data_IF_826401824716
#
_entry.id   IF_826401824716
#
_cell.length_a   1.000
_cell.length_b   1.000
_cell.length_c   1.000
_cell.angle_alpha   90.00
_cell.angle_beta   90.00
_cell.angle_gamma   90.00
#
_symmetry.space_group_name_H-M   'P 1'
#
loop_
_entity.id
_entity.type
_entity.pdbx_description
1 polymer ?
#
# COMPACT_ATOMS: atom_id res chain seq x y z
N UNK A 1 0.09 -4.38 14.17
CA UNK A 1 -0.27 -4.36 12.50
C UNK A 1 -0.86 -2.71 12.36
N UNK A 2 -1.44 -2.85 12.66
CA UNK A 2 -2.12 -0.97 12.85
C UNK A 2 -1.54 -0.11 13.30
N UNK A 3 -0.91 -0.53 14.05
CA UNK A 3 0.27 0.66 14.84
C UNK A 3 1.27 0.64 13.44
N UNK A 4 2.02 -0.14 12.60
CA UNK A 4 2.93 -0.25 11.90
C UNK A 4 2.57 0.84 11.17
N UNK A 5 1.01 0.56 10.14
CA UNK A 5 0.41 1.45 8.98
C UNK A 5 -0.07 2.86 9.79
N UNK A 6 -0.40 2.74 10.78
CA UNK A 6 -0.26 4.46 11.36
C UNK A 6 0.76 4.90 11.34
N UNK A 7 2.00 4.58 11.85
CA UNK A 7 3.39 5.18 11.75
C UNK A 7 3.69 5.67 10.17
N UNK A 8 3.69 5.02 9.34
CA UNK A 8 3.90 5.21 8.02
C UNK A 8 2.91 6.20 7.69
N UNK A 9 1.77 6.21 7.77
CA UNK A 9 0.85 7.00 7.12
C UNK A 9 0.96 8.83 8.47
N UNK A 10 1.36 8.26 9.59
CA UNK A 10 1.77 9.49 10.37
C UNK A 10 3.10 10.03 9.07
N UNK A 11 3.77 9.34 9.41
CA UNK A 11 5.35 9.80 8.60
C UNK A 11 5.24 10.68 7.39
N UNK A 12 3.78 9.99 6.16
CA UNK A 12 3.65 10.73 5.34
C UNK A 12 2.97 12.00 5.51
N UNK A 13 1.99 12.08 6.35
CA UNK A 13 1.32 12.87 6.94
C UNK A 13 2.59 14.23 7.51
N UNK A 14 3.33 13.91 8.23
CA UNK A 14 4.88 15.00 8.50
C UNK A 14 5.25 15.68 7.27
N UNK A 15 5.63 14.57 6.42
CA UNK A 15 6.30 14.57 5.22
C UNK A 15 5.39 15.81 4.25
N UNK A 16 4.17 15.51 4.02
CA UNK A 16 3.29 16.37 3.40
C UNK A 16 2.87 17.76 3.93
N UNK A 17 3.19 17.56 5.17
CA UNK A 17 2.69 19.13 5.46
C UNK A 17 4.00 20.01 5.88
N UNK A 18 4.92 19.40 5.69
CA UNK A 18 6.31 20.34 5.52
C UNK A 18 6.53 20.71 4.45
N UNK A 19 6.39 20.43 3.84
CA UNK A 19 6.60 20.62 2.04
C UNK A 19 5.24 20.87 0.99
N UNK A 20 4.28 21.10 1.50
CA UNK A 20 2.91 21.19 1.42
C UNK A 20 2.36 20.20 -0.09
N UNK A 21 2.39 19.26 0.51
CA UNK A 21 2.57 17.97 -0.57
C UNK A 21 1.05 17.25 -0.44
N UNK A 22 0.57 16.88 -1.79
CA UNK A 22 -1.05 16.15 -1.43
C UNK A 22 -0.73 15.17 -1.65
N UNK A 23 -1.39 13.60 -0.66
CA UNK A 23 -1.12 12.06 -0.42
C UNK A 23 -2.05 11.94 -1.20
N UNK A 24 -1.65 11.10 -1.54
CA UNK A 24 -2.41 9.84 -2.39
C UNK A 24 -2.16 8.55 -1.54
N UNK A 25 -3.09 8.16 -0.85
CA UNK A 25 -3.56 6.33 0.20
C UNK A 25 -3.39 5.81 -1.00
N UNK A 26 -2.64 4.41 -1.25
CA UNK A 26 -2.82 3.19 -1.97
C UNK A 26 -2.74 2.13 -1.43
N UNK A 27 -3.71 1.46 -1.30
CA UNK A 27 -3.84 -0.23 -1.27
C UNK A 27 -3.71 -1.38 -2.23
N UNK A 28 -3.01 -1.85 -2.37
CA UNK A 28 -3.35 -2.93 -3.67
C UNK A 28 -3.55 -4.10 -3.16
N UNK A 29 -4.50 -4.67 -3.55
CA UNK A 29 -5.04 -6.08 -2.80
C UNK A 29 -4.94 -7.44 -3.72
N UNK A 30 -4.10 -7.93 -3.19
CA UNK A 30 -3.41 -9.03 -4.23
C UNK A 30 -4.05 -10.20 -3.96
N UNK A 31 -4.75 -11.05 -4.88
CA UNK A 31 -5.37 -11.94 -5.03
C UNK A 31 -5.11 -13.26 -5.61
N UNK A 32 -4.84 -13.94 -5.96
CA UNK A 32 -4.87 -14.57 -6.98
C UNK A 32 -5.87 -15.72 -6.98
N UNK A 33 -6.96 -15.96 -7.06
CA UNK A 33 -7.43 -17.19 -6.90
C UNK A 33 -6.98 -18.82 -7.17
N UNK A 34 -7.45 -19.25 -6.55
CA UNK A 34 -7.22 -20.71 -7.03
C UNK A 34 -7.52 -21.23 -8.32
N UNK A 35 -7.23 -21.57 -9.23
CA UNK A 35 -7.97 -22.00 -11.03
C UNK A 35 -8.69 -22.09 -10.53
N UNK A 36 -9.52 -21.28 -11.37
CA UNK A 36 -11.27 -21.76 -11.40
C UNK A 36 -11.65 -22.66 -12.21
N UNK A 37 -12.34 -23.88 -12.24
CA UNK A 37 -12.63 -24.47 -13.24
C UNK A 37 -14.18 -24.08 -12.77
N UNK A 38 -14.85 -23.32 -13.94
CA UNK A 38 -16.12 -22.96 -14.22
C UNK A 38 -16.53 -22.25 -13.26
N UNK A 39 -17.35 -23.21 -12.44
CA UNK A 39 -18.38 -22.69 -11.25
C UNK A 39 -18.11 -22.13 -10.16
N UNK A 40 -16.59 -22.34 -10.05
CA UNK A 40 -15.93 -21.64 -9.16
C UNK A 40 -15.36 -20.33 -9.34
N UNK A 41 -15.84 -19.27 -10.46
CA UNK A 41 -15.58 -18.35 -10.49
C UNK A 41 -15.91 -17.30 -10.12
N UNK A 42 -17.18 -17.51 -9.87
CA UNK A 42 -17.89 -16.70 -9.09
C UNK A 42 -17.78 -16.28 -7.90
N UNK A 43 -16.90 -17.47 -6.98
CA UNK A 43 -16.80 -17.70 -5.37
C UNK A 43 -15.45 -16.38 -5.69
N UNK A 44 -14.82 -16.94 -6.45
CA UNK A 44 -13.30 -16.12 -6.68
C UNK A 44 -13.69 -14.23 -6.67
N UNK A 45 -14.31 -14.30 -7.28
CA UNK A 45 -14.55 -12.67 -7.91
C UNK A 45 -15.45 -12.40 -6.68
N UNK A 46 -16.22 -12.40 -5.82
CA UNK A 46 -17.45 -12.29 -4.77
C UNK A 46 -16.09 -12.35 -3.41
N UNK A 47 -14.76 -12.62 -3.48
CA UNK A 47 -14.13 -12.80 -2.39
C UNK A 47 -13.08 -11.61 -2.71
N UNK A 48 -12.63 -11.02 -4.07
CA UNK A 48 -11.97 -10.55 -4.41
C UNK A 48 -12.62 -8.80 -3.85
N UNK A 49 -14.05 -8.61 -4.07
CA UNK A 49 -15.23 -7.43 -4.15
C UNK A 49 -15.01 -7.42 -2.72
N UNK A 50 -14.90 -8.53 -1.86
CA UNK A 50 -14.91 -8.13 -0.39
C UNK A 50 -13.91 -7.85 0.22
N UNK A 51 -12.67 -8.39 0.13
CA UNK A 51 -11.30 -8.12 -0.28
C UNK A 51 -11.45 -6.17 -0.01
N UNK A 52 -11.88 -6.14 -1.36
CA UNK A 52 -11.49 -4.74 -1.96
C UNK A 52 -12.77 -4.04 -1.04
N UNK A 53 -14.02 -4.22 -0.23
CA UNK A 53 -14.25 -3.38 0.64
C UNK A 53 -13.80 -3.20 1.90
N UNK A 54 -13.44 -3.85 2.38
CA UNK A 54 -12.82 -4.57 3.67
C UNK A 54 -11.21 -3.34 3.72
N UNK A 55 -10.50 -4.08 2.65
CA UNK A 55 -9.55 -2.50 2.57
C UNK A 55 -9.88 -1.29 2.36
N UNK A 56 -11.28 -0.97 1.68
CA UNK A 56 -11.56 0.50 1.63
C UNK A 56 -12.21 1.33 2.97
N UNK A 57 -12.44 0.50 3.51
CA UNK A 57 -13.25 0.48 4.98
C UNK A 57 -11.84 1.00 6.00
N UNK A 58 -10.77 -0.21 5.77
CA UNK A 58 -10.05 0.13 6.70
C UNK A 58 -8.76 0.95 6.11
N UNK A 59 -8.92 1.35 5.00
CA UNK A 59 -7.82 2.73 4.76
C UNK A 59 -8.18 3.95 5.11
N UNK A 60 -9.89 4.20 5.07
CA UNK A 60 -10.34 5.28 5.35
C UNK A 60 -10.49 5.28 7.49
N UNK A 61 -10.59 4.21 7.87
CA UNK A 61 -10.50 4.76 8.94
C UNK A 61 -8.93 4.68 9.67
N UNK A 62 -7.70 4.70 9.09
CA UNK A 62 -6.57 4.96 9.33
C UNK A 62 -6.56 6.32 8.89
N UNK A 63 -6.54 6.56 7.62
CA UNK A 63 -6.79 8.02 7.18
C UNK A 63 -7.24 8.98 8.22
N UNK A 64 -8.53 8.43 8.83
CA UNK A 64 -8.92 9.25 10.07
C UNK A 64 -8.29 9.57 11.13
N UNK A 65 -7.77 8.56 11.54
CA UNK A 65 -6.82 8.18 12.48
C UNK A 65 -5.97 8.80 12.55
N UNK A 66 -4.81 9.31 11.32
CA UNK A 66 -3.55 9.83 11.28
C UNK A 66 -3.84 11.27 10.49
N UNK A 67 -5.03 11.82 10.62
CA UNK A 67 -5.02 13.35 9.89
C UNK A 67 -5.02 13.25 8.40
N UNK A 68 -5.45 12.26 7.72
CA UNK A 68 -5.47 12.07 6.01
C UNK A 68 -6.96 12.04 5.44
N UNK A 69 -7.37 12.27 6.52
CA UNK A 69 -9.36 12.20 5.92
C UNK A 69 -9.61 12.76 4.14
N UNK A 70 -8.47 14.15 4.09
CA UNK A 70 -8.78 14.43 2.85
C UNK A 70 -7.87 14.03 1.99
N UNK A 71 -6.90 12.82 2.21
CA UNK A 71 -6.13 12.56 1.40
C UNK A 71 -7.50 11.73 0.41
N UNK A 72 -6.48 11.34 -0.59
CA UNK A 72 -7.59 10.61 -1.78
C UNK A 72 -6.62 9.67 -1.53
N UNK A 73 -7.85 8.69 -1.70
CA UNK A 73 -7.93 7.39 -1.13
C UNK A 73 -7.64 6.17 -2.80
N UNK A 74 -6.72 5.21 -3.14
CA UNK A 74 -7.32 4.39 -3.87
C UNK A 74 -6.90 2.73 -3.67
N UNK A 75 -7.93 2.01 -3.94
CA UNK A 75 -8.05 0.82 -3.46
C UNK A 75 -8.47 -0.20 -4.29
N UNK A 76 -7.61 -1.34 -5.17
CA UNK A 76 -7.45 -1.76 -6.36
C UNK A 76 -6.94 -3.28 -6.32
N UNK A 77 -7.42 -4.10 -6.86
CA UNK A 77 -6.78 -5.41 -6.91
C UNK A 77 -5.66 -5.51 -7.89
N UNK A 78 -4.32 -6.36 -8.04
CA UNK A 78 -3.53 -6.11 -8.63
C UNK A 78 -2.38 -6.93 -8.29
N UNK A 79 -1.21 -6.63 -8.96
CA UNK A 79 0.27 -7.15 -8.28
C UNK A 79 0.69 -5.51 -7.81
N UNK A 80 1.12 -5.25 -6.25
CA UNK A 80 1.30 -4.47 -5.89
C UNK A 80 2.51 -4.07 -6.62
N UNK A 81 3.29 -4.26 -7.21
CA UNK A 81 4.81 -3.95 -7.94
C UNK A 81 4.10 -2.70 -8.94
N UNK A 82 3.24 -3.52 -10.04
CA UNK A 82 2.89 -2.94 -11.10
C UNK A 82 1.99 -1.45 -10.63
N UNK A 83 1.17 -1.92 -9.82
CA UNK A 83 0.18 -1.13 -9.85
C UNK A 83 0.84 0.23 -8.99
N UNK A 84 1.46 0.07 -8.34
CA UNK A 84 2.37 0.93 -7.38
C UNK A 84 3.41 2.09 -8.42
N UNK A 85 4.13 1.63 -9.49
CA UNK A 85 4.60 2.19 -10.69
C UNK A 85 3.87 2.64 -11.62
N UNK A 86 2.27 2.09 -12.18
CA UNK A 86 1.57 2.65 -12.72
C UNK A 86 0.99 3.83 -11.68
N UNK A 87 0.27 3.96 -11.30
CA UNK A 87 0.03 5.19 -10.69
C UNK A 87 0.96 6.14 -10.42
N UNK A 88 2.60 6.33 -10.02
CA UNK A 88 3.16 6.86 -8.78
C UNK A 88 3.66 7.56 -10.42
N UNK A 89 3.52 6.77 -12.17
CA UNK A 89 4.03 7.33 -12.83
C UNK A 89 2.91 8.28 -13.82
N UNK A 90 1.50 7.52 -13.72
CA UNK A 90 0.35 8.45 -14.14
C UNK A 90 -0.22 9.55 -13.17
N UNK A 91 0.35 9.53 -11.98
CA UNK A 91 -0.46 10.73 -11.16
C UNK A 91 0.69 11.85 -10.88
N UNK A 92 2.24 11.34 -11.80
CA UNK A 92 3.46 12.48 -11.55
C UNK A 92 4.01 12.56 -9.97
N UNK A 93 4.14 11.21 -9.11
CA UNK A 93 4.09 11.46 -7.84
C UNK A 93 5.64 12.02 -7.52
N UNK A 94 5.98 12.37 -6.86
CA UNK A 94 7.31 12.80 -6.26
C UNK A 94 8.34 12.04 -5.32
N UNK A 95 7.14 11.42 -4.50
CA UNK A 95 7.61 10.39 -3.17
C UNK A 95 6.82 9.37 -3.13
N UNK A 96 7.22 8.33 -2.98
CA UNK A 96 6.48 6.91 -2.58
C UNK A 96 6.90 6.76 -1.06
N UNK A 97 6.34 6.35 -0.46
CA UNK A 97 6.24 5.87 1.03
C UNK A 97 5.80 4.76 1.39
N UNK A 98 6.81 3.77 2.09
CA UNK A 98 6.59 2.28 1.86
C UNK A 98 6.86 1.88 3.71
N UNK A 99 6.10 1.01 3.85
CA UNK A 99 6.16 0.73 4.97
C UNK A 99 7.11 -0.36 5.47
N UNK A 100 8.33 -0.68 5.94
CA UNK A 100 9.02 -1.90 6.12
C UNK A 100 9.00 -2.84 7.30
N UNK A 101 8.80 -3.48 7.19
CA UNK A 101 8.90 -4.95 8.43
C UNK A 101 9.81 -5.35 8.65
N UNK A 102 10.53 -5.16 9.33
CA UNK A 102 11.67 -5.99 10.08
C UNK A 102 10.89 -7.61 10.47
N UNK A 103 11.70 -8.81 9.95
CA UNK A 103 11.17 -9.85 10.30
C UNK A 103 12.56 -10.58 11.01
N UNK A 104 12.36 -11.51 12.24
CA UNK A 104 13.41 -12.05 12.31
C UNK A 104 13.73 -13.48 11.27
N UNK A 105 15.36 -13.72 11.21
CA UNK A 105 15.53 -14.53 10.38
C UNK A 105 15.38 -14.78 8.90
N UNK A 106 14.27 -13.64 8.26
CA UNK A 106 13.74 -14.08 7.30
C UNK A 106 13.78 -12.49 6.54
N UNK A 107 14.45 -11.51 6.90
CA UNK A 107 14.94 -10.29 6.15
C UNK A 107 15.33 -10.14 5.38
N UNK A 108 16.12 -10.82 4.40
CA UNK A 108 16.48 -10.97 3.38
C UNK A 108 15.29 -11.18 2.38
N UNK A 109 14.31 -12.38 2.44
CA UNK A 109 13.55 -12.72 1.78
C UNK A 109 12.26 -11.40 1.88
N UNK A 110 12.19 -10.65 2.68
CA UNK A 110 11.39 -9.84 3.14
C UNK A 110 10.96 -8.54 2.28
N UNK A 111 12.64 -8.15 1.66
CA UNK A 111 12.61 -7.57 1.37
C UNK A 111 12.37 -7.26 -0.57
N UNK A 112 12.12 -8.33 -0.67
CA UNK A 112 11.70 -7.69 -2.19
C UNK A 112 11.28 -7.44 -3.00
N UNK A 113 9.55 -6.81 -2.32
CA UNK A 113 8.66 -6.25 -3.12
C UNK A 113 9.84 -4.29 -2.71
N UNK A 114 9.96 -4.29 -1.96
CA UNK A 114 10.72 -3.02 -1.52
C UNK A 114 12.25 -2.94 -2.95
N UNK A 115 12.87 -3.95 -2.37
CA UNK A 115 13.88 -3.83 -3.76
C UNK A 115 13.67 -3.31 -5.31
N UNK A 116 12.67 -4.58 -5.65
CA UNK A 116 12.14 -4.02 -6.93
C UNK A 116 10.96 -2.38 -6.91
N UNK A 117 10.61 -2.51 -5.96
CA UNK A 117 10.03 -0.94 -6.13
C UNK A 117 11.23 -0.03 -6.26
N UNK A 118 11.96 -0.33 -5.36
CA UNK A 118 13.17 1.03 -5.32
C UNK A 118 14.00 1.04 -6.21
N UNK A 119 14.17 -0.04 -7.33
CA UNK A 119 14.59 -0.27 -8.80
C UNK A 119 13.64 0.37 -9.96
N UNK A 120 12.35 0.19 -9.45
CA UNK A 120 11.43 0.47 -10.29
C UNK A 120 10.61 2.02 -10.37
N UNK A 121 10.75 2.49 -9.38
CA UNK A 121 10.20 3.29 -8.96
C UNK A 121 10.44 4.91 -9.87
N UNK A 122 9.43 5.59 -10.51
CA UNK A 122 9.79 7.03 -11.34
C UNK A 122 10.01 7.63 -10.19
N UNK A 123 10.55 7.84 -9.10
CA UNK A 123 10.30 8.83 -8.38
C UNK A 123 11.21 8.62 -6.97
N UNK A 124 11.72 9.60 -5.83
CA UNK A 124 12.08 9.11 -4.72
C UNK A 124 11.00 8.32 -3.52
N UNK A 125 12.05 7.31 -3.27
CA UNK A 125 11.23 6.32 -1.85
C UNK A 125 11.44 6.65 -0.95
N UNK A 126 10.58 6.77 -0.26
CA UNK A 126 11.52 7.00 1.24
C UNK A 126 10.52 5.34 2.22
N UNK A 127 11.41 4.42 2.59
CA UNK A 127 11.00 3.07 3.60
C UNK A 127 11.06 3.56 4.71
N UNK A 128 9.99 3.67 5.44
CA UNK A 128 9.96 3.19 6.55
C UNK A 128 9.92 2.15 7.81
N UNK A 129 11.04 2.13 7.98
CA UNK A 129 11.07 0.73 8.88
C UNK A 129 10.54 1.09 10.19
N UNK A 130 9.76 -0.16 10.47
CA UNK A 130 8.95 -0.72 12.05
C UNK A 130 9.49 -1.32 12.95
N UNK A 131 10.20 -1.17 13.57
CA UNK A 131 10.79 -1.91 14.61
C UNK A 131 9.82 -2.20 15.62
N UNK A 132 9.40 -4.17 15.62
CA UNK A 132 8.88 -4.45 17.35
C UNK A 132 9.61 -3.92 18.87
N UNK A 133 9.21 -3.28 19.35
CA UNK A 133 9.54 -2.98 20.79
C UNK A 133 9.37 -3.99 21.59
#
# INVERSE_FOLDING_TARGET
RDGEVENVYGIARDVAERYGAEVILLHVVEYVPVEPMGEALLPAVQIEGELIERATRRIAELAQKTGLEKAERIVQAGNIKAELVRIATDRGVDLIVLGSRERHGLSIMFNQTEDTILHSAPCDVLAVRWKKT
#
